data_IF_396240230541
#
_entry.id   IF_396240230541
#
_cell.length_a   1.000
_cell.length_b   1.000
_cell.length_c   1.000
_cell.angle_alpha   90.00
_cell.angle_beta   90.00
_cell.angle_gamma   90.00
#
_symmetry.space_group_name_H-M   'P 1'
#
loop_
_entity.id
_entity.type
_entity.pdbx_description
1 polymer ?
#
# COMPACT_ATOMS: atom_id res chain seq x y z
N UNK A 1 7.48 -2.82 0.26
CA UNK A 1 7.26 -2.26 -1.07
C UNK A 1 7.43 -0.45 -1.18
N UNK A 2 8.05 0.22 -1.78
CA UNK A 2 7.91 1.41 -2.69
C UNK A 2 7.46 1.43 -3.69
N UNK A 3 6.28 2.66 -3.80
CA UNK A 3 5.79 3.24 -5.37
C UNK A 3 5.32 4.74 -5.00
N UNK A 4 5.34 5.28 -6.42
CA UNK A 4 4.41 6.79 -6.50
C UNK A 4 3.54 7.06 -6.52
N UNK A 5 2.78 7.71 -5.96
CA UNK A 5 1.33 8.08 -6.26
C UNK A 5 1.15 9.35 -6.71
N UNK A 6 0.55 9.51 -8.09
CA UNK A 6 -0.03 10.71 -8.15
C UNK A 6 -1.41 11.37 -7.92
N UNK A 7 -1.45 12.24 -6.49
CA UNK A 7 -2.52 13.00 -6.00
C UNK A 7 -2.39 14.74 -6.65
N UNK A 8 -3.18 14.87 -7.23
CA UNK A 8 -3.58 16.10 -7.44
C UNK A 8 -2.19 16.58 -9.04
N UNK A 9 -1.53 16.32 -9.52
CA UNK A 9 -0.47 16.28 -9.99
C UNK A 9 1.08 16.24 -8.91
N UNK A 10 0.73 16.09 -7.88
CA UNK A 10 1.87 15.75 -7.28
C UNK A 10 2.53 14.51 -7.45
N UNK A 11 3.94 13.96 -7.13
CA UNK A 11 4.41 12.71 -6.90
C UNK A 11 4.49 12.82 -5.24
N UNK A 12 4.00 11.94 -4.66
CA UNK A 12 4.01 11.58 -3.28
C UNK A 12 4.95 10.23 -3.24
N UNK A 13 5.66 9.85 -2.74
CA UNK A 13 6.22 8.74 -2.40
C UNK A 13 5.64 7.93 -1.32
N UNK A 14 5.58 6.63 -1.57
CA UNK A 14 4.50 5.89 -1.17
C UNK A 14 5.06 4.88 -0.82
N UNK A 15 4.85 3.97 0.96
CA UNK A 15 5.53 2.91 1.12
C UNK A 15 4.83 2.04 1.79
N UNK A 16 4.53 0.67 0.97
CA UNK A 16 4.04 -0.21 1.94
C UNK A 16 4.79 -1.30 2.67
N UNK A 17 4.29 -1.68 3.79
CA UNK A 17 5.39 -2.62 4.95
C UNK A 17 4.69 -4.11 3.98
N UNK A 18 6.12 -4.59 4.12
CA UNK A 18 5.73 -5.74 4.02
C UNK A 18 4.43 -6.95 5.02
N UNK A 19 4.45 -6.20 6.26
CA UNK A 19 3.84 -6.90 7.21
C UNK A 19 1.89 -6.68 6.47
N UNK A 20 1.86 -5.58 6.03
CA UNK A 20 0.43 -4.98 5.44
C UNK A 20 0.48 -5.64 4.24
N UNK A 21 1.26 -5.76 3.49
CA UNK A 21 0.85 -7.07 2.00
C UNK A 21 0.74 -8.13 2.70
N UNK A 22 1.45 -9.06 3.65
CA UNK A 22 1.29 -10.14 4.66
C UNK A 22 0.12 -10.38 5.23
N UNK A 23 -1.17 -9.47 5.75
CA UNK A 23 -1.71 -9.27 6.52
C UNK A 23 -2.93 -9.37 5.32
N UNK A 24 -3.20 -8.66 4.88
CA UNK A 24 -4.58 -8.10 4.28
C UNK A 24 -4.75 -8.65 2.58
N UNK A 25 -3.07 -9.41 1.93
CA UNK A 25 -3.08 -9.40 0.44
C UNK A 25 -2.15 -10.73 0.37
N UNK A 26 -1.48 -10.83 0.57
CA UNK A 26 -0.57 -12.41 1.13
C UNK A 26 -1.41 -13.59 1.42
N UNK A 27 -1.72 -14.67 0.84
CA UNK A 27 -2.17 -15.86 1.02
C UNK A 27 -0.82 -16.53 1.68
N UNK A 28 -1.68 -17.04 2.64
CA UNK A 28 -0.81 -18.16 3.41
C UNK A 28 0.18 -18.94 2.49
N UNK A 29 0.06 -19.80 1.66
CA UNK A 29 0.40 -20.79 0.77
C UNK A 29 1.09 -19.92 -0.60
N UNK A 30 1.28 -18.34 -0.19
CA UNK A 30 2.61 -18.15 -1.46
C UNK A 30 3.15 -17.31 -0.90
N UNK A 31 4.43 -17.33 0.31
CA UNK A 31 5.19 -16.63 0.77
C UNK A 31 6.10 -16.43 -0.11
N UNK A 32 6.30 -16.50 -0.96
CA UNK A 32 7.75 -15.94 -1.65
C UNK A 32 7.54 -14.46 -2.14
N UNK A 33 8.69 -13.69 -2.22
CA UNK A 33 8.81 -11.99 -2.75
C UNK A 33 7.99 -12.20 -4.09
N UNK A 34 8.12 -13.42 -5.15
CA UNK A 34 7.00 -13.20 -6.20
C UNK A 34 5.17 -13.10 -5.97
N UNK A 35 5.38 -13.35 -4.89
CA UNK A 35 3.65 -13.76 -4.24
C UNK A 35 3.79 -12.51 -3.69
N UNK A 36 4.62 -11.63 -2.71
CA UNK A 36 4.62 -10.10 -2.32
C UNK A 36 4.28 -8.87 -3.84
N UNK A 37 4.93 -9.35 -4.85
CA UNK A 37 4.92 -8.28 -6.00
C UNK A 37 3.56 -8.85 -6.25
N UNK A 38 3.11 -9.92 -7.36
CA UNK A 38 1.42 -10.30 -6.94
C UNK A 38 0.54 -9.79 -5.55
N UNK A 39 0.50 -9.74 -4.72
CA UNK A 39 -0.29 -9.12 -3.80
C UNK A 39 -0.29 -7.94 -3.78
N UNK A 40 0.54 -7.03 -3.65
CA UNK A 40 0.83 -5.83 -4.11
C UNK A 40 -0.21 -5.37 -5.32
N UNK A 41 0.07 -6.03 -6.58
CA UNK A 41 -0.74 -5.73 -7.95
C UNK A 41 -2.40 -6.47 -7.32
N UNK A 42 -2.65 -7.03 -6.86
CA UNK A 42 -3.70 -7.82 -6.69
C UNK A 42 -4.37 -6.67 -5.88
N UNK A 43 -3.82 -6.06 -5.36
CA UNK A 43 -3.97 -5.14 -3.79
C UNK A 43 -3.55 -3.41 -4.22
N UNK A 44 -3.26 -3.06 -5.04
CA UNK A 44 -2.91 -2.29 -5.66
C UNK A 44 -4.13 -1.17 -5.56
N UNK A 45 -5.17 -1.39 -5.80
CA UNK A 45 -6.24 -0.67 -5.92
C UNK A 45 -6.73 0.11 -4.36
N UNK A 46 -6.94 -1.00 -3.22
CA UNK A 46 -6.90 -0.63 -2.09
C UNK A 46 -5.95 0.05 -1.29
N UNK A 47 -4.83 -0.24 -1.68
CA UNK A 47 -3.17 0.11 -1.18
C UNK A 47 -3.34 1.94 -1.76
N UNK A 48 -3.95 2.05 -3.54
CA UNK A 48 -3.68 3.53 -3.73
C UNK A 48 -5.01 4.39 -2.99
N UNK A 49 -5.89 3.39 -2.98
CA UNK A 49 -7.27 4.37 -2.16
C UNK A 49 -6.93 4.64 -0.30
N UNK A 50 -6.25 3.61 0.52
CA UNK A 50 -5.48 4.11 1.31
C UNK A 50 -4.73 5.53 1.73
N UNK A 51 -3.98 4.88 0.55
CA UNK A 51 -2.88 6.53 0.16
C UNK A 51 -3.48 7.76 0.13
N UNK A 52 -4.72 7.63 -0.86
CA UNK A 52 -5.26 9.10 -0.74
C UNK A 52 -5.62 9.28 0.19
N UNK A 53 -6.92 8.62 0.71
CA UNK A 53 -7.48 8.79 1.98
C UNK A 53 -6.63 9.70 3.01
N UNK A 54 -4.80 8.66 3.10
CA UNK A 54 -4.17 9.00 3.90
C UNK A 54 -3.47 10.43 3.67
N UNK A 55 -3.37 10.72 2.16
CA UNK A 55 -2.41 11.91 2.19
C UNK A 55 -3.50 13.01 1.88
N UNK A 56 -5.31 12.74 1.77
CA UNK A 56 -6.24 13.68 2.15
C UNK A 56 -6.07 14.22 4.00
N UNK A 57 -6.21 13.53 4.47
CA UNK A 57 -5.65 13.58 6.15
C UNK A 57 -4.54 14.41 6.67
N UNK A 58 -3.40 13.77 5.94
CA UNK A 58 -2.11 14.65 6.93
C UNK A 58 -1.39 15.08 5.80
N UNK A 59 -1.43 15.71 4.67
CA UNK A 59 -1.33 16.55 3.65
C UNK A 59 0.62 15.84 3.42
N UNK A 60 0.70 14.81 3.50
CA UNK A 60 2.16 14.59 3.81
C UNK A 60 2.86 14.26 2.17
N UNK A 61 4.16 14.44 2.06
CA UNK A 61 5.27 14.37 1.13
C UNK A 61 5.50 12.79 0.84
N UNK A 62 5.33 12.14 2.11
CA UNK A 62 5.91 10.84 1.80
C UNK A 62 4.29 9.86 2.87
N UNK A 63 4.68 8.93 2.19
CA UNK A 63 3.10 8.29 2.72
C UNK A 63 3.65 6.65 3.25
N UNK A 64 3.67 6.42 4.14
CA UNK A 64 3.46 4.86 5.04
C UNK A 64 2.30 4.79 4.97
N UNK A 65 2.27 3.26 4.23
CA UNK A 65 1.34 2.66 4.51
C UNK A 65 0.94 1.08 5.49
N UNK A 66 0.17 1.12 6.57
CA UNK A 66 0.81 0.09 7.28
C UNK A 66 -0.83 -0.97 7.52
N UNK A 67 -0.87 -2.00 7.52
CA UNK A 67 -1.67 -3.17 8.00
C UNK A 67 -3.11 -2.59 8.14
N UNK A 68 -3.04 -1.43 9.44
CA UNK A 68 -3.69 -0.69 9.80
C UNK A 68 -4.89 0.52 8.89
N UNK A 69 -3.84 1.04 7.86
CA UNK A 69 -3.97 1.83 6.99
C UNK A 69 -5.20 1.17 5.36
N UNK A 70 -4.45 0.28 5.50
CA UNK A 70 -5.05 -1.30 4.56
C UNK A 70 -7.26 -1.24 4.97
N UNK A 71 -7.17 -1.02 6.43
CA UNK A 71 -8.52 -1.83 6.62
C UNK A 71 -8.47 -3.37 7.77
N UNK A 72 -9.09 -3.46 8.57
CA UNK A 72 -8.93 -5.25 9.04
C UNK A 72 -9.75 -5.45 7.83
N UNK A 73 -8.77 -7.15 7.66
CA UNK A 73 -9.33 -7.76 7.11
C UNK A 73 -10.56 -8.30 6.69
#
# INVERSE_FOLDING_TARGET
MTFTLIVQGRDIACAVTRDALERHLLNQREADDAALVSAFERGRRQILDAAERKNQAVESARILLTAGDLGEP
#
